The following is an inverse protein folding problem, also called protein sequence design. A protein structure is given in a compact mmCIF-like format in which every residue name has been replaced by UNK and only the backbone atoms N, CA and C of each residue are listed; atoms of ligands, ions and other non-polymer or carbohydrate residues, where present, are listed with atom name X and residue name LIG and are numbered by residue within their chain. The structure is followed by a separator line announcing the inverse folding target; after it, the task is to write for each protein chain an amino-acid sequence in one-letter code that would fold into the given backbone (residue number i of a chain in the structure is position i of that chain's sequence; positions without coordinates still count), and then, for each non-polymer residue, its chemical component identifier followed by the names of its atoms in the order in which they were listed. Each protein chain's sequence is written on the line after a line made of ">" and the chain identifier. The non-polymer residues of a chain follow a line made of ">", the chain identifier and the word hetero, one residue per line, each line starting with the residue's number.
data_IF_412737805126
#
_entry.id   IF_412737805126
#
_cell.length_a   1.000
_cell.length_b   1.000
_cell.length_c   1.000
_cell.angle_alpha   90.00
_cell.angle_beta   90.00
_cell.angle_gamma   90.00
#
_symmetry.space_group_name_H-M   'P 1'
#
loop_
_entity.id
_entity.type
_entity.pdbx_description
1 polymer ?
#
# COMPACT_ATOMS: atom_id res chain seq x y z
N UNK A 1 -27.89 5.21 105.44
CA UNK A 1 -28.43 3.35 105.22
C UNK A 1 -29.38 3.35 104.15
N UNK A 2 -30.00 2.51 103.05
CA UNK A 2 -31.19 1.82 102.52
C UNK A 2 -32.12 2.61 102.59
N UNK A 3 -33.05 2.53 101.56
CA UNK A 3 -32.64 2.04 99.92
C UNK A 3 -34.04 2.02 99.15
N UNK A 4 -34.02 2.58 98.24
CA UNK A 4 -34.55 2.41 96.72
C UNK A 4 -36.30 2.63 96.50
N UNK A 5 -36.61 2.87 95.33
CA UNK A 5 -37.66 2.49 95.02
C UNK A 5 -37.88 3.26 93.35
N UNK A 6 -37.92 2.99 92.08
CA UNK A 6 -37.71 2.33 90.89
C UNK A 6 -38.33 2.87 89.83
N UNK A 7 -38.07 2.67 88.35
CA UNK A 7 -38.54 2.90 87.12
C UNK A 7 -38.83 4.14 86.56
N UNK A 8 -38.26 5.16 85.58
CA UNK A 8 -38.81 4.49 84.64
C UNK A 8 -37.93 4.14 83.22
N UNK A 9 -38.09 3.50 81.97
CA UNK A 9 -37.69 3.60 80.99
C UNK A 9 -37.82 4.62 79.84
N UNK A 10 -36.75 4.77 79.55
CA UNK A 10 -36.55 5.50 77.92
C UNK A 10 -35.72 4.94 77.06
N UNK A 11 -35.99 4.84 75.56
CA UNK A 11 -35.04 4.04 74.81
C UNK A 11 -34.30 5.25 74.23
N UNK A 12 -32.75 4.56 74.53
CA UNK A 12 -31.83 5.16 73.51
C UNK A 12 -32.02 4.71 71.91
N UNK A 13 -32.35 5.35 71.39
CA UNK A 13 -32.24 5.05 69.70
C UNK A 13 -31.45 5.69 69.63
N UNK A 14 -30.05 4.69 69.11
CA UNK A 14 -29.09 4.70 68.61
C UNK A 14 -29.46 5.13 67.06
N UNK A 15 -28.94 5.79 66.47
CA UNK A 15 -28.86 6.26 65.44
C UNK A 15 -27.48 6.03 64.68
N UNK A 16 -28.18 4.63 64.23
CA UNK A 16 -27.26 3.86 63.36
C UNK A 16 -27.18 4.67 61.62
N UNK A 17 -26.77 5.17 61.09
CA UNK A 17 -26.65 5.70 59.87
C UNK A 17 -26.51 4.43 59.01
N UNK A 18 -27.39 4.27 58.02
CA UNK A 18 -27.22 3.42 56.44
C UNK A 18 -26.14 3.64 56.52
N UNK A 19 -25.05 2.19 56.24
CA UNK A 19 -24.05 2.20 55.10
C UNK A 19 -24.48 2.53 54.00
N UNK A 20 -23.36 3.94 53.60
CA UNK A 20 -23.13 4.42 52.40
C UNK A 20 -23.30 2.91 51.59
N UNK A 21 -24.08 3.32 50.92
CA UNK A 21 -24.52 2.68 48.77
C UNK A 21 -23.22 2.96 48.14
N UNK A 22 -21.62 2.41 48.35
CA UNK A 22 -21.16 2.84 47.72
C UNK A 22 -21.93 2.45 46.12
N UNK A 23 -22.05 3.60 45.24
CA UNK A 23 -22.83 3.70 43.72
C UNK A 23 -21.49 3.14 42.88
N UNK A 24 -21.68 2.08 43.34
CA UNK A 24 -19.96 0.98 42.08
C UNK A 24 -20.86 0.91 40.33
N UNK A 25 -20.94 2.84 40.25
CA UNK A 25 -21.66 2.93 38.96
C UNK A 25 -20.04 2.83 38.02
N UNK A 26 -19.49 2.05 37.65
CA UNK A 26 -18.35 2.33 36.70
C UNK A 26 -19.10 2.97 35.68
N UNK A 27 -18.06 4.01 35.17
CA UNK A 27 -18.45 5.37 34.38
C UNK A 27 -18.87 4.45 33.54
N UNK A 28 -19.66 4.61 33.12
CA UNK A 28 -20.49 4.06 31.60
C UNK A 28 -19.63 4.60 30.30
N UNK A 29 -18.90 3.84 29.23
CA UNK A 29 -18.39 4.19 28.40
C UNK A 29 -19.26 5.12 27.31
N UNK A 30 -18.93 6.22 27.33
CA UNK A 30 -19.69 7.27 26.37
C UNK A 30 -20.29 6.90 25.17
N UNK A 31 -21.33 7.17 24.15
CA UNK A 31 -21.90 6.71 22.81
C UNK A 31 -21.05 6.94 21.61
N UNK A 32 -20.23 7.87 22.33
CA UNK A 32 -19.10 8.36 21.12
C UNK A 32 -17.95 8.74 21.67
N UNK A 33 -16.55 8.14 21.68
CA UNK A 33 -15.44 8.96 22.07
C UNK A 33 -15.34 9.92 20.83
N UNK A 34 -14.71 11.07 21.77
CA UNK A 34 -13.64 11.94 20.76
C UNK A 34 -12.35 11.22 20.31
N UNK A 35 -12.05 11.54 19.15
CA UNK A 35 -10.98 11.54 18.03
C UNK A 35 -9.44 11.58 19.18
N UNK A 36 -9.27 13.06 20.05
CA UNK A 36 -8.16 13.10 21.04
C UNK A 36 -9.05 14.04 21.72
N UNK A 37 -8.23 14.30 22.83
CA UNK A 37 -8.81 15.30 23.62
C UNK A 37 -8.49 16.90 22.82
N UNK A 38 -7.65 16.73 21.75
CA UNK A 38 -7.86 18.36 21.20
C UNK A 38 -8.58 18.18 19.99
N UNK A 39 -9.90 17.44 19.95
CA UNK A 39 -10.62 17.24 18.87
C UNK A 39 -10.44 16.87 17.61
N UNK A 40 -9.36 16.31 17.49
CA UNK A 40 -8.19 16.02 16.38
C UNK A 40 -8.13 14.56 15.95
N UNK A 41 -7.63 13.43 14.94
CA UNK A 41 -6.77 12.85 15.16
C UNK A 41 -5.60 13.17 14.37
N UNK A 42 -4.45 12.56 15.14
CA UNK A 42 -3.18 12.20 15.05
C UNK A 42 -2.73 12.45 13.07
N UNK A 43 -2.22 12.64 12.21
CA UNK A 43 -2.09 11.80 11.39
C UNK A 43 -1.01 10.72 11.43
N UNK A 44 -0.94 9.64 10.87
CA UNK A 44 0.28 8.60 10.83
C UNK A 44 1.21 8.52 10.63
N UNK A 45 2.40 8.61 11.39
CA UNK A 45 3.60 8.43 10.94
C UNK A 45 4.16 7.80 9.24
N UNK A 46 3.65 6.63 9.20
CA UNK A 46 4.03 6.15 7.55
C UNK A 46 3.48 7.22 7.32
N UNK A 47 2.09 7.55 7.45
CA UNK A 47 1.12 7.70 5.79
C UNK A 47 2.14 9.44 5.81
N UNK A 48 2.40 10.04 7.06
CA UNK A 48 3.42 11.34 6.76
C UNK A 48 4.97 10.89 6.22
N UNK A 49 5.45 10.11 6.68
CA UNK A 49 6.54 9.73 5.91
C UNK A 49 6.61 9.40 4.02
N UNK A 50 5.28 8.70 3.50
CA UNK A 50 4.94 8.45 2.46
C UNK A 50 4.36 9.77 1.55
N UNK A 51 3.68 10.86 2.42
CA UNK A 51 3.24 12.30 1.87
C UNK A 51 4.38 12.83 2.11
N UNK A 52 5.26 13.11 2.85
CA UNK A 52 6.75 13.75 2.71
C UNK A 52 7.29 13.27 1.54
N UNK A 53 7.71 11.97 1.29
CA UNK A 53 8.43 11.22 0.21
C UNK A 53 8.13 11.43 -1.04
N UNK A 54 6.39 11.62 -1.32
CA UNK A 54 5.82 11.98 -2.73
C UNK A 54 6.06 13.30 -3.03
N UNK A 55 5.48 14.22 -1.91
CA UNK A 55 5.87 15.44 -1.97
C UNK A 55 7.01 15.92 -2.95
N UNK A 56 8.10 15.64 -2.51
CA UNK A 56 9.09 15.88 -3.21
C UNK A 56 9.47 15.53 -4.78
N UNK A 57 8.74 14.70 -4.78
CA UNK A 57 9.24 14.18 -6.36
C UNK A 57 7.96 14.36 -7.17
N UNK A 58 6.48 14.57 -6.81
CA UNK A 58 5.46 14.72 -7.58
C UNK A 58 5.21 16.59 -8.69
N UNK A 59 6.44 17.08 -8.81
CA UNK A 59 6.33 17.72 -9.94
C UNK A 59 7.22 17.77 -10.85
N UNK A 60 7.85 16.72 -10.98
CA UNK A 60 8.51 16.10 -12.55
C UNK A 60 7.27 15.63 -13.38
N UNK A 61 7.79 15.76 -14.32
CA UNK A 61 6.54 15.31 -15.73
C UNK A 61 6.96 14.11 -16.31
N UNK A 62 5.11 13.65 -16.43
CA UNK A 62 4.94 12.24 -16.56
C UNK A 62 5.48 11.24 -15.57
N UNK A 63 5.32 11.35 -14.53
CA UNK A 63 5.47 10.47 -13.24
C UNK A 63 4.60 9.34 -13.43
N UNK A 64 4.96 8.56 -12.56
CA UNK A 64 4.00 7.13 -12.07
C UNK A 64 4.60 6.82 -10.93
N UNK A 65 3.58 6.46 -9.69
CA UNK A 65 3.70 6.26 -8.40
C UNK A 65 2.71 4.97 -8.04
N UNK A 66 3.87 3.82 -8.12
CA UNK A 66 3.11 2.79 -7.84
C UNK A 66 3.78 1.86 -6.76
N UNK A 67 3.07 1.41 -6.36
CA UNK A 67 3.35 0.10 -4.77
C UNK A 67 3.40 -1.20 -5.49
N UNK A 68 4.09 -2.10 -5.04
CA UNK A 68 4.19 -3.08 -5.33
C UNK A 68 4.34 -3.95 -3.68
N UNK A 69 3.85 -4.68 -3.74
CA UNK A 69 3.54 -6.24 -2.76
C UNK A 69 4.81 -7.23 -3.28
N UNK A 70 5.60 -7.39 -2.45
CA UNK A 70 6.85 -8.37 -2.71
C UNK A 70 7.31 -8.60 -1.41
N UNK A 71 8.87 -9.13 -1.00
CA UNK A 71 9.70 -9.28 0.06
C UNK A 71 10.72 -8.15 -0.28
N UNK A 72 11.39 -7.78 1.06
CA UNK A 72 12.72 -7.37 1.28
C UNK A 72 13.68 -8.44 1.24
N UNK A 73 14.61 -8.80 0.37
CA UNK A 73 16.04 -9.97 0.51
C UNK A 73 16.64 -9.32 1.46
N UNK A 74 17.41 -9.64 2.44
CA UNK A 74 18.70 -9.18 2.79
C UNK A 74 20.01 -10.00 1.58
N UNK A 75 20.82 -9.39 1.25
CA UNK A 75 21.62 -9.93 0.05
C UNK A 75 22.88 -10.99 0.84
N UNK A 76 22.89 -10.85 2.08
CA UNK A 76 23.95 -11.25 3.17
C UNK A 76 23.33 -12.54 3.20
N UNK A 77 22.08 -12.79 3.85
CA UNK A 77 21.57 -13.91 4.25
C UNK A 77 20.66 -14.70 3.06
N UNK A 78 20.13 -13.81 2.53
CA UNK A 78 19.57 -14.04 1.07
C UNK A 78 18.04 -14.58 1.94
N UNK A 79 17.83 -14.01 2.65
CA UNK A 79 16.31 -14.40 3.40
C UNK A 79 15.47 -13.15 3.23
N UNK A 80 14.26 -13.27 3.55
CA UNK A 80 13.28 -12.21 3.77
C UNK A 80 13.90 -10.53 5.55
N UNK A 81 14.54 -10.36 5.01
CA UNK A 81 14.79 -9.28 6.07
C UNK A 81 14.25 -9.34 7.16
N UNK A 82 15.28 -9.27 8.49
CA UNK A 82 14.81 -9.36 9.86
C UNK A 82 15.31 -8.62 10.20
N UNK A 83 14.14 -7.14 11.06
CA UNK A 83 14.40 -6.29 11.72
C UNK A 83 13.83 -7.05 13.34
N UNK A 84 13.97 -6.36 14.38
CA UNK A 84 13.61 -6.31 15.73
C UNK A 84 12.78 -5.49 16.14
N UNK A 85 11.84 -5.11 15.15
CA UNK A 85 10.55 -4.68 15.43
C UNK A 85 9.23 -5.08 15.20
N UNK A 86 8.39 -5.06 15.93
CA UNK A 86 6.79 -5.67 15.56
C UNK A 86 5.83 -4.95 14.69
N UNK A 87 5.86 -4.12 14.32
CA UNK A 87 5.22 -3.13 13.52
C UNK A 87 5.51 -3.27 12.10
N UNK A 88 4.74 -2.09 11.00
CA UNK A 88 5.24 -1.61 10.07
C UNK A 88 6.36 -0.60 10.16
N UNK A 89 7.34 -0.68 9.23
CA UNK A 89 8.47 0.55 9.34
C UNK A 89 8.81 0.91 8.07
N UNK A 90 9.17 2.13 7.59
CA UNK A 90 9.85 2.69 6.57
C UNK A 90 11.24 2.23 6.96
N UNK A 91 11.97 1.94 5.92
CA UNK A 91 13.28 1.73 5.68
C UNK A 91 13.42 3.22 5.53
N UNK A 92 14.53 4.33 6.20
CA UNK A 92 14.77 5.40 6.39
C UNK A 92 15.48 5.12 4.82
N UNK A 93 15.11 5.74 3.20
CA UNK A 93 16.38 5.78 2.38
C UNK A 93 17.70 6.23 2.42
N UNK A 94 18.31 6.85 3.25
CA UNK A 94 19.49 7.20 3.42
C UNK A 94 20.26 6.01 4.35
N UNK A 95 19.33 5.58 4.55
CA UNK A 95 20.36 4.32 5.52
C UNK A 95 21.35 3.71 4.86
N UNK A 96 22.14 2.77 5.10
CA UNK A 96 22.95 1.93 4.13
C UNK A 96 22.46 0.38 4.52
N UNK A 97 21.20 0.27 4.88
CA UNK A 97 20.60 -0.80 4.81
C UNK A 97 20.31 -1.10 3.22
N UNK A 98 19.37 0.06 2.75
CA UNK A 98 19.10 -0.09 1.33
C UNK A 98 20.26 -0.52 0.54
N UNK A 99 21.36 -0.28 0.46
CA UNK A 99 22.91 -0.94 -0.37
C UNK A 99 22.83 -2.52 0.03
N UNK A 100 22.27 -2.89 0.89
CA UNK A 100 21.81 -4.75 1.15
C UNK A 100 20.92 -4.76 1.17
N UNK A 101 20.06 -4.51 0.22
CA UNK A 101 18.74 -4.83 0.05
C UNK A 101 18.17 -5.26 -1.23
N UNK A 102 17.53 -6.00 -1.71
CA UNK A 102 16.93 -6.39 -2.89
C UNK A 102 15.39 -6.72 -2.39
N UNK A 103 14.76 -5.97 -3.30
CA UNK A 103 13.41 -5.96 -3.64
C UNK A 103 12.93 -6.99 -4.27
N UNK A 104 12.36 -8.09 -4.08
CA UNK A 104 11.59 -9.10 -4.88
C UNK A 104 10.16 -9.16 -5.07
N UNK A 105 9.70 -8.16 -6.11
CA UNK A 105 8.30 -7.96 -6.79
C UNK A 105 7.99 -9.26 -7.53
N UNK A 106 7.59 -10.36 -6.46
CA UNK A 106 6.89 -11.75 -6.83
C UNK A 106 6.67 -12.52 -5.37
N UNK A 107 4.87 -12.78 -6.21
CA UNK A 107 4.58 -13.74 -4.59
C UNK A 107 4.17 -15.09 -5.05
N UNK A 108 3.65 -16.22 -4.47
CA UNK A 108 3.45 -17.54 -4.64
C UNK A 108 2.37 -18.13 -5.45
N UNK A 109 1.91 -18.51 -5.98
CA UNK A 109 0.55 -18.37 -7.19
C UNK A 109 -0.70 -18.83 -6.06
N UNK A 110 -0.67 -18.79 -4.70
CA UNK A 110 -1.83 -18.95 -3.96
C UNK A 110 -1.95 -17.67 -3.65
N UNK A 111 -0.83 -16.86 -2.79
CA UNK A 111 -1.23 -15.40 -3.09
C UNK A 111 -1.75 -15.03 -3.94
N UNK A 112 -1.31 -14.89 -5.12
CA UNK A 112 -1.96 -14.42 -6.40
C UNK A 112 -3.49 -14.83 -6.68
N UNK A 113 -3.75 -16.08 -6.08
CA UNK A 113 -5.20 -16.67 -6.43
C UNK A 113 -6.05 -15.70 -5.43
N UNK A 114 -5.70 -15.94 -4.30
CA UNK A 114 -6.32 -15.24 -2.55
C UNK A 114 -6.42 -13.81 -3.33
N UNK A 115 -5.41 -12.88 -4.20
CA UNK A 115 -5.60 -11.59 -4.00
C UNK A 115 -6.52 -11.55 -5.60
N UNK A 116 -6.73 -12.63 -6.41
CA UNK A 116 -7.83 -12.41 -7.34
C UNK A 116 -8.82 -12.42 -6.77
N UNK A 117 -9.82 -13.30 -5.88
CA UNK A 117 -10.56 -13.96 -5.20
C UNK A 117 -11.12 -12.75 -4.42
N UNK A 118 -10.03 -11.95 -3.81
CA UNK A 118 -10.35 -10.48 -2.58
C UNK A 118 -10.80 -9.42 -4.16
N UNK A 119 -10.11 -9.35 -4.89
CA UNK A 119 -10.54 -8.22 -5.87
C UNK A 119 -11.83 -8.43 -6.41
N UNK A 120 -12.07 -9.63 -7.10
CA UNK A 120 -13.49 -10.14 -7.82
C UNK A 120 -14.64 -9.78 -6.61
N UNK A 121 -14.44 -10.16 -5.55
CA UNK A 121 -15.03 -10.13 -4.59
C UNK A 121 -15.51 -8.87 -4.74
N UNK A 122 -14.70 -8.09 -3.97
CA UNK A 122 -14.89 -6.27 -3.70
C UNK A 122 -15.73 -6.01 -5.15
N UNK A 123 -15.06 -6.37 -6.18
CA UNK A 123 -15.87 -5.97 -7.49
C UNK A 123 -17.44 -6.19 -7.43
N UNK A 124 -17.67 -7.32 -7.26
CA UNK A 124 -19.21 -7.40 -7.03
C UNK A 124 -19.46 -7.07 -5.89
N UNK A 125 -18.97 -7.00 -4.79
CA UNK A 125 -19.92 -6.17 -3.84
C UNK A 125 -20.35 -4.81 -4.56
N UNK A 126 -18.80 -4.27 -4.83
CA UNK A 126 -19.23 -2.56 -5.29
C UNK A 126 -20.36 -2.43 -6.76
N UNK A 127 -20.79 -3.50 -7.25
CA UNK A 127 -21.61 -3.14 -8.52
C UNK A 127 -22.95 -3.68 -8.07
N UNK A 128 -23.14 -4.07 -6.56
CA UNK A 128 -24.52 -4.96 -6.30
C UNK A 128 -25.24 -3.58 -6.34
N UNK A 129 -26.55 -3.70 -6.57
CA UNK A 129 -27.98 -2.62 -6.74
C UNK A 129 -28.11 -2.03 -5.42
N UNK A 130 -27.81 -2.69 -4.26
CA UNK A 130 -27.67 -1.34 -2.93
C UNK A 130 -26.37 -0.87 -2.58
N UNK A 131 -25.39 -0.84 -3.51
CA UNK A 131 -24.25 -0.43 -2.97
C UNK A 131 -24.15 0.87 -3.67
N UNK A 132 -23.90 1.77 -1.84
CA UNK A 132 -24.44 3.27 -1.86
C UNK A 132 -22.75 4.36 -2.31
N UNK A 133 -20.96 3.41 -2.60
CA UNK A 133 -19.88 3.49 -2.39
C UNK A 133 -19.62 3.86 -4.20
N UNK A 134 -18.36 4.09 -4.19
CA UNK A 134 -17.93 4.39 -5.42
C UNK A 134 -17.88 3.30 -6.31
N UNK A 135 -17.71 2.75 -7.13
CA UNK A 135 -17.89 1.43 -8.39
C UNK A 135 -16.24 0.84 -8.47
N UNK A 136 -16.46 -0.59 -8.51
CA UNK A 136 -15.03 -0.64 -9.16
C UNK A 136 -15.21 -1.21 -10.65
N UNK A 137 -14.33 -0.81 -11.42
CA UNK A 137 -14.27 -1.32 -12.77
C UNK A 137 -13.17 -2.28 -13.13
N UNK A 138 -13.05 -3.13 -14.06
CA UNK A 138 -12.43 -4.46 -14.30
C UNK A 138 -11.91 -4.36 -15.44
N UNK A 139 -11.00 -4.69 -15.91
CA UNK A 139 -10.55 -4.97 -17.41
C UNK A 139 -9.43 -6.53 -17.41
N UNK A 140 -9.60 -7.15 -18.44
CA UNK A 140 -8.39 -8.17 -18.16
C UNK A 140 -7.68 -8.02 -19.82
N UNK A 141 -6.06 -7.84 -19.86
CA UNK A 141 -5.55 -7.81 -20.83
C UNK A 141 -3.89 -8.72 -20.99
N UNK A 142 -4.14 -8.99 -22.17
CA UNK A 142 -2.81 -9.53 -22.70
C UNK A 142 -1.79 -8.80 -23.64
N UNK A 143 -0.46 -8.12 -23.13
CA UNK A 143 -0.04 -7.13 -23.62
C UNK A 143 1.47 -8.10 -23.43
N UNK A 144 2.44 -7.47 -24.95
CA UNK A 144 3.63 -8.04 -24.64
C UNK A 144 4.58 -6.77 -24.66
N UNK A 145 5.39 -7.12 -24.02
CA UNK A 145 6.38 -5.67 -23.81
C UNK A 145 7.99 -6.23 -24.53
N UNK A 146 8.63 -5.46 -25.13
CA UNK A 146 9.64 -5.71 -25.96
C UNK A 146 10.52 -4.40 -25.57
N UNK A 147 11.79 -4.96 -25.37
CA UNK A 147 13.15 -4.04 -24.52
C UNK A 147 13.96 -3.91 -25.93
N UNK A 148 14.62 -2.61 -26.33
CA UNK A 148 15.72 -2.04 -27.14
C UNK A 148 16.67 -1.30 -26.43
N UNK A 149 17.86 -1.37 -26.97
CA UNK A 149 18.54 -0.72 -26.25
C UNK A 149 19.09 0.46 -27.46
N UNK A 150 19.39 2.25 -26.52
CA UNK A 150 19.27 2.98 -27.51
C UNK A 150 20.92 3.37 -27.21
N UNK A 151 21.48 3.90 -27.77
CA UNK A 151 22.94 4.21 -28.47
C UNK A 151 23.51 5.18 -26.57
N UNK A 152 22.81 6.01 -26.03
CA UNK A 152 23.08 6.41 -24.64
C UNK A 152 23.24 4.87 -23.82
N UNK A 153 22.99 3.77 -23.81
CA UNK A 153 22.46 2.98 -22.49
C UNK A 153 21.18 3.37 -21.52
N UNK A 154 20.53 4.24 -22.37
CA UNK A 154 18.98 4.15 -22.39
C UNK A 154 18.25 2.26 -22.56
N UNK A 155 17.01 2.15 -22.00
CA UNK A 155 16.10 0.94 -22.54
C UNK A 155 15.27 1.56 -22.83
N UNK A 156 14.30 1.11 -23.80
CA UNK A 156 12.96 1.68 -24.58
C UNK A 156 11.63 0.69 -24.63
N UNK A 157 11.13 0.61 -24.04
CA UNK A 157 10.09 -0.96 -23.54
C UNK A 157 8.68 -0.09 -24.69
N UNK A 158 8.75 -1.09 -25.73
CA UNK A 158 7.09 -0.91 -26.37
C UNK A 158 6.26 -2.61 -25.73
N UNK A 159 5.01 -1.51 -25.72
CA UNK A 159 3.69 -2.29 -25.35
C UNK A 159 2.78 -3.01 -26.49
N UNK A 160 2.79 -3.77 -26.66
CA UNK A 160 1.71 -4.26 -27.53
C UNK A 160 0.46 -5.35 -27.36
N UNK A 161 -0.23 -4.93 -28.14
CA UNK A 161 -1.53 -5.53 -27.63
C UNK A 161 -2.18 -6.25 -28.62
N UNK A 162 -2.51 -7.53 -29.37
CA UNK A 162 -2.56 -8.43 -29.99
C UNK A 162 -2.35 -7.99 -31.58
N UNK A 163 -0.72 -7.32 -31.41
CA UNK A 163 0.23 -7.11 -32.28
C UNK A 163 0.43 -5.85 -32.69
N UNK A 164 -0.54 -4.74 -32.16
CA UNK A 164 -0.51 -3.19 -32.49
C UNK A 164 -0.01 -2.88 -31.18
N UNK A 165 0.70 -1.40 -31.46
CA UNK A 165 1.44 -0.71 -30.10
C UNK A 165 0.53 -0.09 -29.54
N UNK A 166 0.40 0.08 -28.45
CA UNK A 166 -0.87 0.68 -27.49
C UNK A 166 -0.34 2.18 -27.52
N UNK A 167 -1.13 2.97 -27.23
CA UNK A 167 -1.49 4.21 -27.17
C UNK A 167 -0.42 4.57 -25.74
N UNK A 168 0.22 5.86 -26.05
CA UNK A 168 1.57 5.84 -24.95
C UNK A 168 2.55 4.49 -24.14
N UNK A 169 2.24 3.21 -25.32
CA UNK A 169 2.98 2.44 -25.23
C UNK A 169 4.53 1.93 -25.48
N UNK A 170 4.93 3.10 -26.21
CA UNK A 170 6.37 3.30 -26.11
C UNK A 170 7.50 4.26 -25.47
N UNK A 171 7.48 3.99 -23.85
CA UNK A 171 8.23 4.89 -23.30
C UNK A 171 9.89 4.28 -22.63
N UNK A 172 10.51 5.59 -22.21
CA UNK A 172 11.98 5.61 -21.40
C UNK A 172 11.52 5.38 -19.75
N UNK A 173 11.07 3.92 -19.21
CA UNK A 173 11.05 4.40 -17.62
C UNK A 173 12.41 4.25 -16.86
N UNK A 174 12.28 5.76 -16.26
CA UNK A 174 13.84 5.83 -15.54
C UNK A 174 13.01 6.07 -14.17
N UNK A 175 13.70 5.60 -13.00
CA UNK A 175 13.13 5.31 -11.69
C UNK A 175 14.37 6.27 -10.77
N UNK A 176 12.91 7.26 -10.38
CA UNK A 176 13.53 8.29 -9.66
C UNK A 176 13.83 8.34 -7.96
N UNK A 177 12.91 7.64 -7.71
CA UNK A 177 13.21 7.18 -6.23
C UNK A 177 12.47 6.37 -5.92
N UNK A 178 12.84 5.54 -5.05
CA UNK A 178 12.12 4.20 -3.99
C UNK A 178 11.66 4.39 -2.39
N UNK A 179 10.46 3.89 -1.70
CA UNK A 179 10.48 3.67 -0.19
C UNK A 179 10.16 2.25 -0.24
N UNK A 180 11.33 1.80 1.10
CA UNK A 180 11.20 0.40 1.25
C UNK A 180 10.23 0.53 2.44
N UNK A 181 9.37 -0.41 2.42
CA UNK A 181 8.26 -0.66 3.75
C UNK A 181 8.25 -2.05 4.37
N UNK A 182 8.85 -2.36 5.24
CA UNK A 182 8.93 -3.69 5.86
C UNK A 182 8.04 -3.62 7.75
N UNK A 183 7.01 -5.58 6.68
CA UNK A 183 5.99 -5.58 7.62
C UNK A 183 6.37 -6.89 7.77
N UNK A 184 6.62 -6.93 9.53
CA UNK A 184 6.83 -7.78 9.72
C UNK A 184 5.27 -9.36 10.12
N UNK A 185 4.16 -8.61 10.34
CA UNK A 185 3.23 -9.05 10.60
C UNK A 185 2.27 -9.77 9.67
N UNK A 186 2.85 -9.72 8.71
CA UNK A 186 2.44 -10.10 6.78
C UNK A 186 3.18 -10.82 6.13
N UNK A 187 2.99 -11.66 5.51
CA UNK A 187 4.16 -12.41 4.73
C UNK A 187 4.64 -11.89 3.35
N UNK A 188 4.45 -10.50 3.19
CA UNK A 188 4.60 -9.62 1.83
C UNK A 188 4.89 -8.12 2.77
N UNK A 189 6.41 -8.15 2.14
CA UNK A 189 6.76 -6.21 2.18
C UNK A 189 5.92 -5.48 1.04
N UNK A 190 6.43 -4.27 1.12
CA UNK A 190 5.87 -3.52 -0.28
C UNK A 190 7.27 -2.41 -0.15
N UNK A 191 7.20 -2.41 -2.15
CA UNK A 191 8.08 -0.94 -1.82
C UNK A 191 7.09 -0.03 -2.82
N UNK A 192 7.15 1.11 -2.25
CA UNK A 192 6.42 2.76 -3.26
C UNK A 192 7.51 3.23 -4.06
N UNK A 193 7.77 3.05 -5.33
CA UNK A 193 8.29 3.37 -6.57
C UNK A 193 7.41 5.30 -7.12
N UNK A 194 8.84 5.69 -7.19
CA UNK A 194 8.62 6.99 -8.44
C UNK A 194 8.70 6.57 -9.52
N UNK A 195 8.53 6.80 -10.74
CA UNK A 195 9.08 6.75 -12.13
C UNK A 195 8.85 8.05 -13.34
N UNK A 196 10.01 7.72 -13.74
CA UNK A 196 9.47 9.04 -15.18
C UNK A 196 8.99 8.17 -15.54
N UNK A 197 7.76 7.89 -17.00
CA UNK A 197 7.63 7.26 -17.76
C UNK A 197 7.95 8.26 -19.29
N UNK A 198 8.72 7.98 -19.81
CA UNK A 198 9.28 9.53 -20.93
C UNK A 198 8.81 8.82 -22.62
N UNK A 199 7.81 9.20 -23.27
CA UNK A 199 7.26 8.67 -24.29
C UNK A 199 8.56 8.67 -25.16
N UNK A 200 8.71 7.96 -26.05
CA UNK A 200 9.46 7.71 -27.37
C UNK A 200 8.92 7.75 -28.54
N UNK A 201 9.68 7.86 -29.48
CA UNK A 201 9.51 6.98 -30.63
C UNK A 201 9.99 5.42 -30.91
N UNK A 202 8.58 4.93 -31.84
CA UNK A 202 9.43 3.75 -32.24
C UNK A 202 10.69 3.09 -32.18
N UNK A 203 11.48 2.64 -32.09
CA UNK A 203 12.77 2.34 -31.93
C UNK A 203 12.66 1.65 -32.78
N UNK A 204 13.56 1.86 -34.16
CA UNK A 204 14.49 0.53 -35.30
C UNK A 204 14.88 -0.31 -34.52
N UNK A 205 15.63 -1.82 -35.11
CA UNK A 205 15.93 -2.67 -35.19
C UNK A 205 15.77 -4.13 -34.07
N UNK A 206 16.37 -4.49 -33.93
CA UNK A 206 15.84 -6.14 -32.75
C UNK A 206 15.90 -5.52 -31.66
N UNK A 207 14.64 -6.34 -31.04
CA UNK A 207 14.88 -6.12 -28.97
C UNK A 207 15.25 -7.28 -28.51
N UNK A 208 15.79 -7.18 -27.11
CA UNK A 208 16.55 -8.13 -26.91
C UNK A 208 16.07 -8.95 -25.70
N UNK A 209 14.91 -7.94 -25.18
CA UNK A 209 14.14 -8.63 -24.50
C UNK A 209 12.69 -8.84 -24.32
N UNK A 210 11.90 -9.74 -23.93
CA UNK A 210 10.61 -10.11 -24.34
C UNK A 210 9.32 -10.71 -23.19
N UNK A 211 8.81 -9.75 -22.67
CA UNK A 211 8.19 -10.87 -21.80
C UNK A 211 6.35 -10.32 -22.28
N UNK A 212 5.79 -11.51 -21.98
CA UNK A 212 4.36 -11.50 -21.52
C UNK A 212 3.51 -10.62 -20.59
N UNK A 213 2.89 -9.78 -20.56
CA UNK A 213 1.82 -9.80 -19.47
C UNK A 213 0.46 -10.29 -19.43
N UNK A 214 0.23 -10.93 -17.95
CA UNK A 214 -1.47 -11.38 -18.53
C UNK A 214 -1.64 -10.61 -17.28
N UNK A 215 -2.93 -9.80 -17.46
CA UNK A 215 -2.88 -8.80 -16.48
C UNK A 215 -4.48 -8.88 -16.31
N UNK A 216 -4.99 -8.65 -15.23
CA UNK A 216 -6.17 -8.30 -14.16
C UNK A 216 -6.07 -6.86 -13.50
N UNK A 217 -6.48 -5.75 -14.17
CA UNK A 217 -6.85 -4.42 -13.49
C UNK A 217 -8.17 -4.46 -13.14
N UNK A 218 -7.95 -3.74 -11.77
CA UNK A 218 -9.00 -3.36 -11.13
C UNK A 218 -9.21 -1.66 -11.00
N UNK A 219 -10.27 -0.99 -11.76
CA UNK A 219 -9.97 0.37 -10.73
C UNK A 219 -11.08 1.05 -9.96
N UNK A 220 -10.73 1.53 -8.98
CA UNK A 220 -11.83 2.34 -8.07
C UNK A 220 -11.29 3.67 -7.60
N UNK A 221 -11.82 4.71 -7.98
CA UNK A 221 -11.71 6.08 -8.16
C UNK A 221 -10.12 6.60 -8.86
N UNK A 222 -9.41 7.01 -7.71
CA UNK A 222 -7.99 7.87 -8.37
C UNK A 222 -7.05 6.32 -8.43
N UNK A 223 -6.83 5.02 -8.06
CA UNK A 223 -6.42 3.75 -7.75
C UNK A 223 -6.42 2.63 -8.64
N UNK A 224 -5.74 2.27 -9.58
CA UNK A 224 -5.83 1.12 -10.20
C UNK A 224 -4.95 0.02 -9.55
N UNK A 225 -5.47 -1.41 -9.64
CA UNK A 225 -4.72 -2.46 -9.02
C UNK A 225 -4.45 -3.72 -10.21
N UNK A 226 -3.52 -3.58 -10.44
CA UNK A 226 -2.74 -4.66 -11.49
C UNK A 226 -2.49 -5.99 -10.73
N UNK A 227 -3.21 -7.34 -11.01
CA UNK A 227 -2.66 -8.14 -10.57
C UNK A 227 -1.84 -9.06 -11.76
N UNK A 228 -0.52 -9.01 -11.95
CA UNK A 228 -0.24 -9.57 -13.78
C UNK A 228 0.52 -10.50 -12.87
N UNK A 229 0.50 -11.34 -14.15
CA UNK A 229 1.56 -12.73 -14.56
C UNK A 229 2.41 -12.41 -15.64
N UNK A 230 3.66 -12.68 -15.64
CA UNK A 230 4.79 -12.07 -16.15
C UNK A 230 5.44 -13.63 -16.46
N UNK A 231 5.55 -13.76 -18.22
CA UNK A 231 6.01 -14.45 -18.88
C UNK A 231 7.11 -14.28 -19.84
N UNK A 232 8.55 -14.86 -19.16
CA UNK A 232 9.38 -14.72 -20.03
C UNK A 232 9.80 -15.88 -21.04
N UNK A 233 9.54 -15.71 -22.59
CA UNK A 233 9.53 -16.84 -23.85
C UNK A 233 10.66 -17.10 -23.87
N UNK A 234 11.14 -18.67 -23.62
CA UNK A 234 12.45 -19.44 -24.04
C UNK A 234 13.46 -19.08 -24.99
N UNK A 235 12.56 -18.31 -26.14
CA UNK A 235 13.30 -17.76 -27.35
C UNK A 235 14.63 -16.43 -26.72
N UNK A 236 13.97 -15.74 -25.91
CA UNK A 236 14.67 -14.50 -25.57
C UNK A 236 16.32 -15.11 -24.38
N UNK A 237 16.37 -16.37 -23.57
CA UNK A 237 17.44 -16.66 -23.21
C UNK A 237 18.54 -17.20 -23.73
N UNK A 238 18.94 -16.18 -24.92
CA UNK A 238 20.05 -16.53 -26.19
C UNK A 238 21.34 -16.47 -25.53
N UNK A 239 21.44 -15.40 -24.48
CA UNK A 239 22.55 -15.02 -23.69
C UNK A 239 23.18 -15.87 -23.28
N UNK A 240 24.05 -16.99 -23.07
CA UNK A 240 24.69 -18.11 -22.12
C UNK A 240 25.13 -18.00 -20.97
N UNK A 241 24.70 -17.20 -20.25
CA UNK A 241 25.48 -16.76 -18.82
C UNK A 241 24.24 -16.72 -17.76
N UNK A 242 24.23 -17.51 -16.60
CA UNK A 242 23.83 -17.96 -15.83
C UNK A 242 22.63 -18.73 -15.44
N UNK A 243 22.45 -19.67 -15.13
CA UNK A 243 21.92 -21.06 -15.15
C UNK A 243 20.85 -20.71 -13.78
N UNK A 244 21.12 -19.23 -13.11
CA UNK A 244 20.59 -19.33 -11.43
C UNK A 244 19.11 -18.41 -11.73
N UNK A 245 18.03 -19.48 -11.11
CA UNK A 245 16.64 -18.97 -11.53
C UNK A 245 16.07 -18.60 -12.82
N UNK A 246 15.65 -19.53 -13.13
CA UNK A 246 14.84 -19.65 -14.39
C UNK A 246 13.37 -19.09 -14.04
N UNK A 247 13.09 -18.14 -13.32
CA UNK A 247 11.89 -18.21 -12.91
C UNK A 247 10.64 -17.40 -14.26
N UNK A 248 10.49 -18.27 -15.31
CA UNK A 248 9.77 -18.21 -16.64
C UNK A 248 8.34 -17.54 -16.25
N UNK A 249 7.77 -17.32 -14.92
CA UNK A 249 6.25 -16.92 -14.47
C UNK A 249 6.86 -16.11 -12.91
N UNK A 250 6.55 -14.77 -12.97
CA UNK A 250 6.39 -14.24 -11.84
C UNK A 250 5.47 -13.63 -11.45
N UNK A 251 4.46 -13.50 -10.41
CA UNK A 251 2.92 -13.01 -10.19
C UNK A 251 2.96 -11.83 -9.17
N UNK A 252 2.56 -10.68 -9.33
CA UNK A 252 2.75 -9.35 -9.26
C UNK A 252 1.88 -8.93 -8.82
N UNK A 253 1.23 -8.09 -8.10
CA UNK A 253 0.23 -7.00 -7.44
C UNK A 253 0.74 -5.62 -7.51
N UNK A 254 0.20 -4.41 -7.91
CA UNK A 254 0.68 -3.17 -7.99
C UNK A 254 -0.29 -2.54 -7.90
N UNK A 255 -0.63 -1.45 -7.05
CA UNK A 255 -1.11 -0.37 -6.92
C UNK A 255 -1.19 0.80 -7.23
N UNK A 256 -0.94 1.89 -8.41
CA UNK A 256 -1.00 2.60 -9.06
C UNK A 256 -1.93 4.16 -9.07
N UNK A 257 -1.71 5.19 -8.75
CA UNK A 257 -2.35 6.59 -9.17
C UNK A 257 -2.56 6.39 -10.52
N UNK A 258 -4.02 6.55 -11.01
CA UNK A 258 -4.19 6.37 -12.42
C UNK A 258 -4.08 7.86 -13.00
N UNK A 259 -3.88 9.09 -12.18
CA UNK A 259 -3.31 10.50 -12.69
C UNK A 259 -2.91 10.87 -11.60
N UNK A 260 -1.30 11.01 -11.74
CA UNK A 260 -0.27 11.49 -10.74
C UNK A 260 -0.51 13.21 -10.45
N UNK A 261 -1.52 13.58 -11.67
CA UNK A 261 -1.18 14.92 -11.37
C UNK A 261 -2.30 15.74 -10.18
N UNK A 262 -3.58 14.45 -9.47
CA UNK A 262 -4.30 15.19 -8.49
C UNK A 262 -3.50 15.37 -7.37
N UNK A 263 -2.10 14.85 -6.93
CA UNK A 263 -1.02 15.19 -6.11
C UNK A 263 -0.71 16.34 -6.32
N UNK A 264 -0.35 16.80 -7.59
CA UNK A 264 0.49 18.08 -7.62
C UNK A 264 -0.63 19.13 -7.57
N UNK A 265 -1.94 18.63 -8.00
CA UNK A 265 -2.64 19.74 -7.93
C UNK A 265 -2.96 19.99 -6.42
N UNK A 266 -3.06 19.13 -5.33
CA UNK A 266 -3.46 19.24 -4.12
C UNK A 266 -2.20 19.96 -3.07
N UNK A 267 -0.93 19.92 -3.94
CA UNK A 267 -0.24 20.52 -3.54
C UNK A 267 0.27 21.75 -3.79
N UNK A 268 -0.09 22.21 -5.17
CA UNK A 268 -0.10 23.40 -5.23
C UNK A 268 -1.45 24.39 -4.29
N UNK A 269 -2.07 23.34 -3.74
CA UNK A 269 -3.53 23.97 -2.87
C UNK A 269 -2.95 24.93 -1.84
N UNK A 270 -1.85 23.76 -1.19
CA UNK A 270 -1.47 23.66 -0.25
C UNK A 270 -0.19 24.89 0.03
N UNK A 271 0.64 24.70 -1.35
CA UNK A 271 1.64 26.40 -1.76
C UNK A 271 0.75 27.64 -1.44
N UNK A 272 -0.44 27.69 -1.84
CA UNK A 272 -1.40 28.65 -2.24
C UNK A 272 -2.20 28.91 -0.47
N UNK A 273 -1.90 28.26 0.30
CA UNK A 273 -2.73 28.62 1.70
C UNK A 273 -3.94 27.98 0.91
N UNK A 274 -4.65 27.59 0.27
CA UNK A 274 -5.82 27.10 0.22
C UNK A 274 -6.30 25.66 0.43
N UNK A 275 -7.28 25.23 1.20
CA UNK A 275 -7.26 23.85 1.33
C UNK A 275 -6.93 22.53 0.41
N UNK A 276 -6.49 21.34 1.07
CA UNK A 276 -5.75 20.45 -0.42
C UNK A 276 -6.23 19.33 1.29
N UNK A 277 -5.87 18.36 -0.03
CA UNK A 277 -6.53 17.07 0.56
C UNK A 277 -5.36 15.91 0.20
N UNK A 278 -3.98 16.36 0.48
CA UNK A 278 -3.19 15.64 -0.09
C UNK A 278 -2.48 14.69 0.88
N UNK A 279 -2.83 14.79 2.04
CA UNK A 279 -2.69 13.87 3.43
C UNK A 279 -3.54 12.68 3.35
N UNK A 280 -4.95 13.45 3.09
CA UNK A 280 -6.04 12.22 2.64
C UNK A 280 -5.69 11.19 1.70
N UNK A 281 -5.31 12.07 0.39
CA UNK A 281 -4.88 10.95 -0.94
C UNK A 281 -4.22 9.65 -0.73
N UNK A 282 -3.08 9.98 0.21
CA UNK A 282 -1.78 9.08 0.53
C UNK A 282 -2.18 8.76 1.77
N UNK A 283 -2.94 8.58 2.84
CA UNK A 283 -3.81 7.65 3.52
C UNK A 283 -4.26 6.70 2.90
N UNK A 284 -5.32 7.26 2.37
CA UNK A 284 -5.98 6.50 1.15
C UNK A 284 -5.40 5.51 0.67
N UNK A 285 -4.01 5.75 -0.09
CA UNK A 285 -3.36 4.96 -1.08
C UNK A 285 -2.56 4.17 0.22
N UNK A 286 -2.07 4.42 0.88
CA UNK A 286 -1.54 3.25 2.08
C UNK A 286 -2.34 2.72 2.97
N UNK A 287 -3.89 3.12 2.97
CA UNK A 287 -4.54 2.14 3.35
C UNK A 287 -4.92 0.92 2.71
N UNK A 288 -5.36 1.52 1.21
CA UNK A 288 -5.34 0.33 0.04
C UNK A 288 -4.05 -0.94 0.11
N UNK A 289 -3.04 -0.26 0.39
CA UNK A 289 -2.29 -1.32 0.33
C UNK A 289 -1.56 -1.88 1.61
N UNK A 290 -2.09 -1.47 2.32
CA UNK A 290 -2.15 -2.56 4.26
C UNK A 290 -3.31 -3.56 4.42
N UNK A 291 -4.49 -3.32 3.49
CA UNK A 291 -5.12 -4.05 3.29
C UNK A 291 -5.06 -5.01 2.58
N UNK A 292 -4.50 -5.11 1.38
CA UNK A 292 -4.00 -6.06 0.42
C UNK A 292 -3.26 -6.46 1.24
N UNK A 293 -1.86 -6.30 2.07
CA UNK A 293 -0.99 -7.31 2.28
C UNK A 293 -1.51 -8.06 3.61
N UNK A 294 -2.81 -7.84 4.55
CA UNK A 294 -3.10 -8.39 5.60
C UNK A 294 -3.50 -9.55 4.84
N UNK A 295 -4.44 -9.20 3.40
CA UNK A 295 -5.07 -10.81 3.20
C UNK A 295 -4.12 -11.52 1.83
N UNK A 296 -2.21 -11.26 2.25
CA UNK A 296 -1.67 -11.95 1.72
C UNK A 296 -1.15 -13.74 2.03
N UNK A 297 -2.37 -14.01 2.92
CA UNK A 297 -2.19 -15.19 3.09
C UNK A 297 -1.53 -16.06 4.09
#
# INVERSE_FOLDING_TARGET
>A
MSRKRLRTDDTDQTNQTPPEVVNDSMPLLPRRLELSIFGGRPVNDLVKVVSDFLYKYINEPNIEIEAKLGVLVDKNTKNRLFLPIACEAVIDPNDSLNSRLTFSSDMTLEQHKSFNEILNKRFSETNARNYQGARMTYIHTKDTDRFYNIERGGRVRVTTREGQVIENGVVEKSRLANLNIFSPRTRLDYRITVNIETPRELPTGRHHYERIKDRMSYTHQIFKFDLTQVKIPETTNMSGRDQRSNKELTHELEIEFLDPQVLLTERQNFEKKRPDRFIEIVEVFVNNIQQLVQYAG
#
